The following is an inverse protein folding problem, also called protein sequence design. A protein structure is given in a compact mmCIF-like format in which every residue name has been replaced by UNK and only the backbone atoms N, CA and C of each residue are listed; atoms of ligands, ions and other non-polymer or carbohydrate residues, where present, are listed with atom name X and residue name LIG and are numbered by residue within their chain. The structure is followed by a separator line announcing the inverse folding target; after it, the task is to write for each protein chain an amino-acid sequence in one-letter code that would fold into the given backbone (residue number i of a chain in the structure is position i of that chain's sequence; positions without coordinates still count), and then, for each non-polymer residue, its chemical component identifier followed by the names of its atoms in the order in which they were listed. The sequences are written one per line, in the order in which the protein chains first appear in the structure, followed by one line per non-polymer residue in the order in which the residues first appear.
data_IF_581267008398
#
_entry.id   IF_581267008398
#
_cell.length_a   1.000
_cell.length_b   1.000
_cell.length_c   1.000
_cell.angle_alpha   90.00
_cell.angle_beta   90.00
_cell.angle_gamma   90.00
#
_symmetry.space_group_name_H-M   'P 1'
#
loop_
_entity.id
_entity.type
_entity.pdbx_description
1 polymer ?
#
# COMPACT_ATOMS: atom_id res chain seq x y z
N UNK A 1 1.61 -8.04 32.90
CA UNK A 1 2.13 -7.31 32.13
C UNK A 1 1.20 -6.30 31.79
N UNK A 2 2.16 -5.26 32.50
CA UNK A 2 0.92 -3.58 32.06
C UNK A 2 1.18 -2.70 30.50
N UNK A 3 0.13 -2.67 29.79
CA UNK A 3 0.38 -1.94 28.79
C UNK A 3 0.41 -0.54 28.44
N UNK A 4 0.98 0.21 27.69
CA UNK A 4 1.00 1.76 27.66
C UNK A 4 0.13 2.21 27.54
N UNK A 5 -0.22 3.31 27.85
CA UNK A 5 -1.63 4.29 27.73
C UNK A 5 -1.86 4.52 25.83
N UNK A 6 -2.65 4.21 25.41
CA UNK A 6 -2.70 3.69 23.97
C UNK A 6 -2.85 2.85 23.40
N UNK A 7 -1.94 1.90 23.91
CA UNK A 7 -2.25 0.15 23.29
C UNK A 7 -3.01 0.25 22.40
N UNK A 8 -4.50 0.03 22.31
CA UNK A 8 -5.87 0.06 21.88
C UNK A 8 -5.67 0.78 21.02
N UNK A 9 -5.23 1.76 20.71
CA UNK A 9 -5.46 3.08 19.82
C UNK A 9 -4.11 2.69 18.58
N UNK A 10 -3.19 2.19 18.87
CA UNK A 10 -1.86 1.79 18.00
C UNK A 10 -2.79 1.12 16.68
N UNK A 11 -3.08 1.75 15.84
CA UNK A 11 -2.97 1.09 14.66
C UNK A 11 -1.50 0.70 13.57
N UNK A 12 -1.23 -0.05 13.95
CA UNK A 12 0.13 -0.28 13.37
C UNK A 12 -0.36 -1.02 12.03
N UNK A 13 0.39 -0.95 10.95
CA UNK A 13 -0.41 -2.08 9.95
C UNK A 13 0.59 -3.46 10.35
N UNK A 14 -0.47 -4.85 9.89
CA UNK A 14 -0.38 -5.83 10.17
C UNK A 14 0.87 -6.27 9.23
N UNK A 15 1.95 -6.21 9.79
CA UNK A 15 3.26 -6.34 8.68
C UNK A 15 3.98 -7.97 9.09
N UNK A 16 4.46 -8.49 8.45
CA UNK A 16 4.75 -10.12 8.73
C UNK A 16 6.61 -9.84 7.62
N UNK A 17 7.74 -9.56 9.02
CA UNK A 17 9.33 -9.15 8.23
C UNK A 17 9.30 -8.29 7.31
N UNK A 18 8.43 -7.08 7.10
CA UNK A 18 7.55 -5.79 6.43
C UNK A 18 7.18 -6.11 5.08
N UNK A 19 6.56 -7.25 4.91
CA UNK A 19 5.65 -7.48 4.25
C UNK A 19 4.22 -7.28 4.75
N UNK A 20 3.23 -6.38 3.96
CA UNK A 20 1.74 -6.11 4.66
C UNK A 20 1.01 -7.73 4.29
N UNK A 21 0.49 -8.18 5.49
CA UNK A 21 0.16 -9.14 5.84
C UNK A 21 -1.23 -9.52 4.22
N UNK A 22 -2.04 -8.39 4.02
CA UNK A 22 -2.94 -8.72 3.01
C UNK A 22 -2.04 -9.30 1.50
N UNK A 23 -0.87 -8.92 1.23
CA UNK A 23 0.02 -9.62 -0.07
C UNK A 23 -0.11 -11.02 0.24
N UNK A 24 -0.03 -11.55 1.69
CA UNK A 24 -0.28 -12.93 1.88
C UNK A 24 -1.28 -14.02 1.20
N UNK A 25 -2.47 -13.17 0.78
CA UNK A 25 -3.82 -13.67 0.50
C UNK A 25 -3.76 -13.83 -1.21
N UNK A 26 -2.41 -13.71 -1.64
CA UNK A 26 -2.53 -14.44 -3.17
C UNK A 26 -1.84 -15.89 -2.42
N UNK A 27 -1.32 -16.28 -1.54
CA UNK A 27 -1.24 -18.14 -1.39
C UNK A 27 -2.47 -18.26 -1.33
N UNK A 28 -3.66 -17.99 -0.62
CA UNK A 28 -5.43 -18.31 -0.30
C UNK A 28 -5.55 -18.45 -1.56
N UNK A 29 -5.71 -17.27 -2.34
CA UNK A 29 -6.39 -17.47 -3.52
C UNK A 29 -5.85 -18.07 -4.87
N UNK A 30 -4.53 -18.00 -5.07
CA UNK A 30 -3.80 -19.09 -5.93
C UNK A 30 -3.54 -20.59 -5.40
N UNK A 31 -3.22 -20.73 -4.31
CA UNK A 31 -2.87 -22.31 -3.52
C UNK A 31 -4.26 -23.05 -4.11
N UNK A 32 -5.36 -23.29 -4.96
CA UNK A 32 -6.61 -24.04 -5.03
C UNK A 32 -5.64 -25.84 -5.02
N UNK A 33 -4.41 -25.61 -5.54
CA UNK A 33 -3.63 -27.13 -5.79
C UNK A 33 -2.13 -26.83 -5.47
N UNK A 34 -1.54 -26.76 -4.24
CA UNK A 34 0.17 -26.56 -3.85
C UNK A 34 0.65 -27.82 -4.51
N UNK A 35 1.33 -27.29 -5.97
CA UNK A 35 2.12 -27.43 -6.92
C UNK A 35 3.75 -26.93 -5.92
N UNK A 36 4.48 -27.26 -6.00
CA UNK A 36 6.01 -26.91 -6.01
C UNK A 36 6.02 -25.28 -7.22
N UNK A 37 5.65 -25.33 -8.31
CA UNK A 37 5.94 -24.30 -8.94
C UNK A 37 5.05 -23.20 -8.85
N UNK A 38 3.77 -23.49 -8.09
CA UNK A 38 3.01 -22.14 -7.79
C UNK A 38 3.53 -21.47 -6.34
N UNK A 39 3.73 -22.75 -5.58
CA UNK A 39 4.60 -21.91 -4.27
C UNK A 39 5.72 -20.17 -4.72
N UNK A 40 7.06 -21.42 -5.89
CA UNK A 40 8.03 -20.95 -6.70
C UNK A 40 7.91 -19.13 -6.98
N UNK A 41 5.86 -19.50 -7.89
CA UNK A 41 5.57 -18.27 -8.61
C UNK A 41 4.73 -17.36 -7.26
N UNK A 42 4.26 -17.59 -6.47
CA UNK A 42 3.54 -16.53 -4.91
C UNK A 42 5.05 -16.01 -4.43
N UNK A 43 5.94 -16.83 -4.26
CA UNK A 43 7.29 -15.85 -3.85
C UNK A 43 7.60 -15.24 -4.34
N UNK A 44 8.04 -15.33 -5.56
CA UNK A 44 8.92 -14.53 -6.56
C UNK A 44 7.73 -13.22 -6.61
N UNK A 45 6.49 -13.34 -6.58
CA UNK A 45 5.76 -12.12 -6.56
C UNK A 45 5.85 -11.31 -5.53
N UNK A 46 5.74 -12.43 -4.19
CA UNK A 46 5.84 -11.23 -3.00
C UNK A 46 7.28 -10.31 -2.87
N UNK A 47 8.29 -11.15 -3.25
CA UNK A 47 9.27 -10.88 -3.21
C UNK A 47 10.01 -9.43 -4.19
N UNK A 48 8.89 -9.58 -5.52
CA UNK A 48 9.15 -8.36 -5.69
C UNK A 48 8.20 -7.61 -5.66
N UNK A 49 7.34 -7.67 -4.62
CA UNK A 49 6.29 -6.48 -4.57
C UNK A 49 7.38 -5.96 -3.17
N UNK A 50 8.10 -7.02 -2.06
CA UNK A 50 8.72 -6.78 -1.07
C UNK A 50 9.86 -5.80 -1.87
N UNK A 51 10.79 -6.15 -2.93
CA UNK A 51 11.94 -5.29 -3.37
C UNK A 51 11.24 -3.75 -3.81
N UNK A 52 10.20 -3.76 -4.48
CA UNK A 52 9.65 -2.34 -4.87
C UNK A 52 9.52 -1.70 -3.39
N UNK A 53 8.99 -2.16 -2.36
CA UNK A 53 8.09 -1.63 -0.99
C UNK A 53 9.86 -0.89 -0.54
N UNK A 54 10.84 -1.89 -0.36
CA UNK A 54 12.28 -1.42 -0.03
C UNK A 54 12.70 -0.50 -0.62
N UNK A 55 12.34 -0.37 -1.91
CA UNK A 55 12.70 1.11 -2.76
C UNK A 55 12.04 1.93 -2.37
N UNK A 56 11.22 1.96 -1.40
CA UNK A 56 10.16 3.22 -1.01
C UNK A 56 9.29 3.22 -1.97
N UNK A 57 8.76 2.70 -2.96
CA UNK A 57 8.14 2.57 -4.01
C UNK A 57 6.76 1.86 -3.61
N UNK A 58 5.75 2.55 -2.15
CA UNK A 58 4.48 1.44 -1.75
C UNK A 58 3.81 1.04 -2.86
N UNK A 59 3.19 -0.07 -2.80
CA UNK A 59 1.98 -0.18 -4.19
C UNK A 59 1.27 0.72 -4.01
N UNK A 60 0.63 1.24 -2.96
CA UNK A 60 -0.50 2.41 -2.89
C UNK A 60 -0.14 3.91 -3.70
N UNK A 61 1.47 4.26 -3.03
CA UNK A 61 1.49 5.24 -3.79
C UNK A 61 1.98 5.14 -5.20
N UNK A 62 2.55 3.79 -6.30
CA UNK A 62 1.96 3.60 -7.46
C UNK A 62 0.73 3.58 -7.44
N UNK A 63 -0.10 3.11 -7.39
CA UNK A 63 -1.79 3.36 -7.80
C UNK A 63 -2.03 4.73 -7.36
N UNK A 64 -1.60 5.25 -6.62
CA UNK A 64 -2.15 6.51 -6.40
C UNK A 64 -1.38 7.37 -7.49
N UNK A 65 0.04 7.46 -7.71
CA UNK A 65 0.35 8.03 -9.17
C UNK A 65 0.38 7.49 -10.59
N UNK A 66 -0.27 6.27 -10.59
CA UNK A 66 -1.35 5.88 -11.89
C UNK A 66 -2.49 6.64 -11.87
N UNK A 67 -3.42 6.42 -10.63
CA UNK A 67 -4.63 7.13 -10.74
C UNK A 67 -4.77 8.59 -11.08
N UNK A 68 -3.62 9.63 -10.58
CA UNK A 68 -2.85 10.93 -11.02
C UNK A 68 -2.93 11.14 -12.30
N UNK A 69 -1.83 9.93 -12.42
CA UNK A 69 -1.61 10.00 -14.25
C UNK A 69 -3.15 9.62 -15.35
N UNK A 70 -3.16 9.15 -14.73
CA UNK A 70 -4.86 8.94 -15.74
C UNK A 70 -5.97 9.50 -15.27
N UNK A 71 -6.13 10.57 -14.64
CA UNK A 71 -6.66 11.32 -14.16
C UNK A 71 -6.70 13.03 -14.88
N UNK A 72 -5.03 13.54 -15.07
CA UNK A 72 -4.34 14.36 -15.38
C UNK A 72 -4.56 15.48 -14.23
N UNK A 73 -3.73 16.33 -14.71
CA UNK A 73 -3.81 17.76 -13.78
C UNK A 73 -4.93 18.15 -13.77
N UNK A 74 -5.85 18.05 -12.78
CA UNK A 74 -7.20 18.98 -12.34
C UNK A 74 -6.26 20.13 -12.14
N UNK A 75 -6.28 21.13 -12.69
CA UNK A 75 -6.21 22.57 -12.87
C UNK A 75 -8.03 23.14 -11.49
N UNK A 76 -7.64 22.94 -10.79
CA UNK A 76 -8.55 23.27 -9.46
C UNK A 76 -7.73 25.24 -9.61
N UNK A 77 -8.57 25.39 -10.20
CA UNK A 77 -8.67 27.38 -10.52
C UNK A 77 -9.31 27.41 -9.14
N UNK A 78 -8.58 27.84 -7.81
CA UNK A 78 -9.49 28.30 -6.69
C UNK A 78 -10.50 29.03 -7.47
N UNK A 79 -12.16 28.91 -7.08
CA UNK A 79 -12.96 29.90 -7.34
C UNK A 79 -12.62 31.33 -6.63
N UNK A 80 -12.58 32.08 -7.71
CA UNK A 80 -11.98 33.79 -7.54
C UNK A 80 -12.57 34.42 -6.32
N UNK A 81 -13.98 33.78 -5.63
CA UNK A 81 -14.22 34.37 -4.24
C UNK A 81 -13.16 33.60 -2.88
N UNK A 82 -12.66 32.81 -2.76
CA UNK A 82 -12.14 32.01 -2.10
C UNK A 82 -10.42 32.66 -2.13
N UNK A 83 -10.09 33.83 -3.14
CA UNK A 83 -9.06 34.75 -3.06
C UNK A 83 -9.08 35.72 -1.61
N UNK A 84 -8.88 35.38 -0.34
CA UNK A 84 -8.27 36.09 0.48
C UNK A 84 -7.36 37.13 0.58
N UNK A 85 -7.74 37.86 -0.28
CA UNK A 85 -6.70 39.44 0.01
C UNK A 85 -7.29 39.46 1.71
N UNK A 86 -5.90 39.40 2.44
CA UNK A 86 -6.32 39.81 3.55
C UNK A 86 -4.83 40.62 3.52
N UNK A 87 -4.77 42.01 4.34
CA UNK A 87 -3.68 43.29 4.24
C UNK A 87 -3.25 42.87 4.90
#
# INVERSE_FOLDING_TARGET
MRYPPGFWREIRPLDFFGIPAPMFSLYLFWCRFPSMDTIYVCTGILVTFRLISFLGWTPRLLYQRAVHLFRGTRIAGRPWWYRHFTE
#
